data_IF_136504829060
#
_entry.id   IF_136504829060
#
_cell.length_a   1.000
_cell.length_b   1.000
_cell.length_c   1.000
_cell.angle_alpha   90.00
_cell.angle_beta   90.00
_cell.angle_gamma   90.00
#
_symmetry.space_group_name_H-M   'P 1'
#
loop_
_entity.id
_entity.type
_entity.pdbx_description
1 polymer ?
#
# COMPACT_ATOMS: atom_id res chain seq x y z
N UNK A 1 -35.75 42.37 -20.79
CA UNK A 1 -34.66 42.87 -20.94
C UNK A 1 -33.85 41.49 -20.77
N UNK A 2 -33.10 40.94 -22.05
CA UNK A 2 -32.42 39.99 -22.06
C UNK A 2 -31.29 39.33 -21.02
N UNK A 3 -31.23 38.48 -20.69
CA UNK A 3 -29.70 37.49 -20.37
C UNK A 3 -29.98 36.31 -19.96
N UNK A 4 -30.94 35.18 -21.05
CA UNK A 4 -30.88 33.38 -20.24
C UNK A 4 -29.60 33.75 -20.91
N UNK A 5 -28.43 33.32 -20.11
CA UNK A 5 -26.87 32.79 -20.37
C UNK A 5 -27.31 31.47 -20.32
N UNK A 6 -26.91 31.07 -21.61
CA UNK A 6 -27.21 29.63 -21.97
C UNK A 6 -25.83 29.13 -21.43
N UNK A 7 -26.25 28.07 -20.10
CA UNK A 7 -25.72 27.38 -19.38
C UNK A 7 -25.23 26.36 -20.18
N UNK A 8 -24.09 26.48 -21.07
CA UNK A 8 -23.92 25.60 -22.01
C UNK A 8 -23.90 24.55 -20.93
N UNK A 9 -25.04 23.45 -22.00
CA UNK A 9 -25.05 22.15 -21.25
C UNK A 9 -23.96 21.50 -22.00
N UNK A 10 -22.76 21.42 -22.42
CA UNK A 10 -21.68 20.61 -22.58
C UNK A 10 -21.26 19.25 -21.55
N UNK A 11 -22.03 18.15 -21.57
CA UNK A 11 -21.82 17.05 -20.40
C UNK A 11 -20.41 15.95 -21.03
N UNK A 12 -19.53 17.29 -21.36
CA UNK A 12 -18.09 16.87 -21.66
C UNK A 12 -17.43 17.32 -21.26
N UNK A 13 -16.60 16.50 -20.15
CA UNK A 13 -15.49 16.89 -19.96
C UNK A 13 -13.80 17.21 -20.38
N UNK A 14 -14.09 17.67 -20.80
CA UNK A 14 -12.85 18.25 -21.65
C UNK A 14 -11.36 17.96 -20.94
N UNK A 15 -10.97 18.46 -19.61
CA UNK A 15 -10.24 18.76 -18.60
C UNK A 15 -10.19 17.57 -18.04
N UNK A 16 -8.97 16.25 -17.78
CA UNK A 16 -9.14 15.62 -16.87
C UNK A 16 -8.86 15.94 -15.59
N UNK A 17 -9.93 15.91 -14.91
CA UNK A 17 -10.00 16.18 -13.50
C UNK A 17 -8.74 15.43 -12.81
N UNK A 18 -7.95 16.51 -12.26
CA UNK A 18 -7.05 16.02 -11.45
C UNK A 18 -7.07 15.02 -10.60
N UNK A 19 -6.89 13.53 -10.49
CA UNK A 19 -7.34 12.38 -9.72
C UNK A 19 -6.83 12.82 -8.14
N UNK A 20 -7.63 12.62 -7.83
CA UNK A 20 -7.78 13.55 -6.14
C UNK A 20 -7.03 11.82 -5.51
N UNK A 21 -5.74 12.80 -5.05
CA UNK A 21 -4.56 11.50 -4.02
C UNK A 21 -4.96 10.45 -3.48
N UNK A 22 -6.47 10.44 -3.06
CA UNK A 22 -7.29 9.83 -2.28
C UNK A 22 -7.34 8.72 -2.73
N UNK A 23 -7.77 8.97 -4.01
CA UNK A 23 -8.28 7.76 -5.00
C UNK A 23 -7.34 6.94 -5.23
N UNK A 24 -6.13 7.21 -5.72
CA UNK A 24 -4.90 5.96 -5.70
C UNK A 24 -5.03 5.44 -4.36
N UNK A 25 -4.48 5.98 -3.29
CA UNK A 25 -4.25 5.68 -2.06
C UNK A 25 -5.56 4.66 -1.57
N UNK A 26 -6.55 5.12 -1.99
CA UNK A 26 -7.90 4.12 -1.77
C UNK A 26 -7.42 2.80 -3.08
N UNK A 27 -7.05 2.89 -4.56
CA UNK A 27 -7.24 2.20 -4.86
C UNK A 27 -5.89 0.74 -4.61
N UNK A 28 -4.43 1.65 -3.82
CA UNK A 28 -2.94 0.90 -3.49
C UNK A 28 -3.51 0.23 -2.22
N UNK A 29 -4.68 0.81 -1.31
CA UNK A 29 -4.46 0.11 -0.04
C UNK A 29 -5.79 -1.21 -0.49
N UNK A 30 -6.62 -1.24 -1.11
CA UNK A 30 -7.05 -1.94 -1.54
C UNK A 30 -6.13 -2.98 -2.69
N UNK A 31 -5.93 -2.90 -3.60
CA UNK A 31 -4.59 -4.00 -3.97
C UNK A 31 -3.48 -4.48 -2.92
N UNK A 32 -3.04 -3.74 -2.03
CA UNK A 32 -2.13 -4.33 -0.51
C UNK A 32 -2.89 -5.20 -0.13
N UNK A 33 -4.34 -5.04 0.67
CA UNK A 33 -5.27 -5.57 1.44
C UNK A 33 -5.97 -6.70 0.55
N UNK A 34 -5.81 -7.24 -1.14
CA UNK A 34 -5.98 -8.03 -1.35
C UNK A 34 -4.90 -9.22 -1.55
N UNK A 35 -3.69 -8.81 -1.98
CA UNK A 35 -2.23 -9.86 -1.48
C UNK A 35 -1.99 -9.91 -0.60
N UNK A 36 -2.36 -8.98 0.26
CA UNK A 36 -2.13 -9.52 1.48
C UNK A 36 -2.70 -10.77 2.52
N UNK A 37 -4.16 -10.45 2.09
CA UNK A 37 -5.13 -11.67 2.58
C UNK A 37 -5.02 -13.35 1.33
N UNK A 38 -4.32 -12.76 -0.03
CA UNK A 38 -4.17 -14.16 -0.85
C UNK A 38 -2.49 -14.25 -0.49
N UNK A 39 -1.81 -14.26 0.38
CA UNK A 39 -0.50 -14.00 0.85
C UNK A 39 -1.09 -14.96 2.43
N UNK A 40 -1.78 -14.37 3.47
CA UNK A 40 -2.11 -15.10 4.13
C UNK A 40 -3.13 -16.54 3.83
N UNK A 41 -3.69 -16.32 3.03
CA UNK A 41 -4.21 -17.53 2.56
C UNK A 41 -3.68 -18.80 2.17
N UNK A 42 -2.85 -18.49 1.12
CA UNK A 42 -1.91 -19.80 0.61
C UNK A 42 -0.71 -20.09 1.51
N UNK A 43 -0.50 -18.94 2.24
CA UNK A 43 0.54 -19.73 3.65
C UNK A 43 -0.74 -20.42 4.70
N UNK A 44 -1.91 -20.32 4.93
CA UNK A 44 -2.54 -20.95 5.98
C UNK A 44 -2.33 -20.29 7.66
N UNK A 45 -2.25 -18.80 7.23
CA UNK A 45 -2.25 -18.53 8.13
C UNK A 45 -3.51 -17.04 8.50
N UNK A 46 -4.73 -17.62 7.91
CA UNK A 46 -5.58 -16.61 7.63
C UNK A 46 -7.06 -16.99 9.17
N UNK A 47 -6.48 -17.60 9.90
CA UNK A 47 -7.38 -18.26 11.39
C UNK A 47 -6.73 -16.87 11.87
N UNK A 48 -6.10 -16.97 13.38
CA UNK A 48 -5.46 -16.34 13.93
C UNK A 48 -4.64 -14.97 14.11
N UNK A 49 -4.74 -13.44 14.26
CA UNK A 49 -4.10 -12.54 14.73
C UNK A 49 -2.73 -12.91 14.90
N UNK A 50 -2.71 -13.61 15.95
CA UNK A 50 -1.93 -14.18 16.78
C UNK A 50 -0.83 -14.96 15.77
N UNK A 51 -1.11 -15.83 15.02
CA UNK A 51 -0.51 -17.07 14.10
C UNK A 51 0.23 -15.74 12.80
N UNK A 52 -0.72 -14.50 12.13
CA UNK A 52 0.08 -13.97 11.67
C UNK A 52 0.85 -12.69 12.13
N UNK A 53 0.69 -12.21 13.60
CA UNK A 53 1.93 -11.57 14.38
C UNK A 53 3.25 -12.59 14.37
N UNK A 54 2.65 -14.16 14.53
CA UNK A 54 4.41 -14.81 14.71
C UNK A 54 5.47 -15.39 13.75
N UNK A 55 4.20 -15.52 12.32
CA UNK A 55 4.48 -15.80 11.28
C UNK A 55 5.61 -14.61 10.59
N UNK A 56 5.18 -13.57 10.43
CA UNK A 56 5.60 -12.26 9.94
C UNK A 56 6.62 -11.51 10.97
N UNK A 57 6.44 -11.85 12.34
CA UNK A 57 7.53 -11.27 13.49
C UNK A 57 8.52 -12.22 13.36
N UNK A 58 8.59 -13.72 12.93
CA UNK A 58 9.65 -14.25 12.45
C UNK A 58 10.29 -14.10 11.28
N UNK A 59 10.25 -13.99 10.56
CA UNK A 59 10.14 -13.61 9.26
C UNK A 59 10.81 -12.20 9.27
N UNK A 60 10.79 -11.27 9.63
CA UNK A 60 10.77 -9.58 10.00
C UNK A 60 11.94 -9.52 10.58
N UNK A 61 12.35 -11.00 12.05
CA UNK A 61 12.94 -10.36 12.76
C UNK A 61 14.57 -11.55 12.02
N UNK A 62 14.43 -12.22 11.21
CA UNK A 62 15.31 -13.18 11.16
C UNK A 62 16.34 -12.13 9.96
N UNK A 63 15.40 -11.14 8.88
CA UNK A 63 15.62 -10.37 8.47
C UNK A 63 16.40 -9.17 9.10
N UNK A 64 15.67 -8.90 9.82
CA UNK A 64 16.33 -7.39 10.75
C UNK A 64 17.69 -7.97 11.17
N UNK A 65 17.78 -9.42 11.74
CA UNK A 65 19.12 -9.86 12.31
C UNK A 65 20.36 -9.83 11.23
N UNK A 66 19.93 -10.30 10.24
CA UNK A 66 20.54 -10.19 9.08
C UNK A 66 21.17 -8.31 8.58
N UNK A 67 20.34 -7.63 8.82
CA UNK A 67 20.41 -6.37 8.23
C UNK A 67 21.67 -6.05 9.76
N UNK A 68 21.16 -6.51 10.84
CA UNK A 68 21.79 -5.43 12.13
C UNK A 68 23.24 -6.08 11.90
N UNK A 69 23.09 -7.27 11.69
CA UNK A 69 24.50 -8.12 11.96
C UNK A 69 25.73 -7.45 10.47
N UNK A 70 24.99 -7.18 9.41
CA UNK A 70 25.97 -6.55 8.35
C UNK A 70 26.02 -5.04 8.57
N UNK A 71 25.02 -4.16 9.45
CA UNK A 71 25.26 -2.78 10.03
C UNK A 71 26.17 -3.21 11.11
N UNK A 72 26.46 -3.91 12.34
CA UNK A 72 27.63 -3.97 12.85
C UNK A 72 29.02 -4.32 12.42
N UNK A 73 28.34 -5.28 11.25
CA UNK A 73 29.85 -6.04 10.33
C UNK A 73 30.35 -4.72 9.53
N UNK A 74 30.02 -3.71 9.52
CA UNK A 74 30.48 -2.37 8.69
C UNK A 74 30.52 -1.54 9.55
N UNK A 75 30.55 -1.36 10.56
CA UNK A 75 30.56 -0.41 11.80
C UNK A 75 31.80 -1.18 12.53
N UNK A 76 32.08 -2.24 12.65
CA UNK A 76 32.78 -3.00 13.63
C UNK A 76 34.05 -3.53 12.37
N UNK A 77 34.25 -3.26 11.71
CA UNK A 77 35.50 -3.58 10.47
C UNK A 77 35.75 -3.33 9.64
N UNK A 78 34.48 -2.32 9.59
CA UNK A 78 35.43 -1.04 8.43
C UNK A 78 35.10 -1.21 6.56
N UNK A 79 33.90 -2.03 6.53
CA UNK A 79 33.13 -2.50 5.32
C UNK A 79 32.47 -1.46 5.15
#
# INVERSE_FOLDING_TARGET
>A
MANTLFKITNNEIIVPQRKDKSEFFRIFRSFVFAKYNAVNEWFGIDGAASDRAWFYGTISLAIFLLIFTYLISGLSFGF
#
